data_IF_784714457460
#
_entry.id   IF_784714457460
#
_cell.length_a   1.000
_cell.length_b   1.000
_cell.length_c   1.000
_cell.angle_alpha   90.00
_cell.angle_beta   90.00
_cell.angle_gamma   90.00
#
_symmetry.space_group_name_H-M   'P 1'
#
loop_
_entity.id
_entity.type
_entity.pdbx_description
1 polymer ?
#
# COMPACT_ATOMS: atom_id res chain seq x y z
N UNK A 1 22.96 12.20 7.64
CA UNK A 1 22.63 12.88 9.10
C UNK A 1 22.13 10.87 9.56
N UNK A 2 23.04 10.43 10.38
CA UNK A 2 22.65 8.95 11.42
C UNK A 2 21.33 9.15 11.83
N UNK A 3 20.36 8.60 11.22
CA UNK A 3 18.83 8.59 12.09
C UNK A 3 19.16 7.86 13.53
N UNK A 4 18.97 8.28 14.29
CA UNK A 4 18.38 7.84 15.72
C UNK A 4 18.13 6.56 16.11
N UNK A 5 18.33 5.59 16.65
CA UNK A 5 17.31 4.37 16.32
C UNK A 5 15.89 4.38 16.96
N UNK A 6 15.52 5.71 17.74
CA UNK A 6 14.15 5.61 18.20
C UNK A 6 13.12 6.06 16.66
N UNK A 7 14.16 6.85 16.04
CA UNK A 7 13.52 7.70 14.39
C UNK A 7 13.52 6.55 13.53
N UNK A 8 14.09 5.62 13.68
CA UNK A 8 14.71 4.38 12.85
C UNK A 8 13.17 3.59 12.78
N UNK A 9 13.17 3.47 14.28
CA UNK A 9 11.93 2.46 14.53
C UNK A 9 10.52 3.07 14.31
N UNK A 10 10.48 4.04 14.33
CA UNK A 10 9.27 5.20 14.09
C UNK A 10 8.52 5.66 12.64
N UNK A 11 9.95 5.32 11.96
CA UNK A 11 10.20 5.56 10.16
C UNK A 11 9.12 3.71 10.34
N UNK A 12 9.78 2.94 10.54
CA UNK A 12 9.52 1.26 10.23
C UNK A 12 8.03 1.47 10.75
N UNK A 13 7.29 1.92 11.82
CA UNK A 13 6.22 1.79 12.37
C UNK A 13 5.27 2.62 11.69
N UNK A 14 5.21 3.50 10.94
CA UNK A 14 4.83 4.44 9.87
C UNK A 14 4.54 3.83 8.54
N UNK A 15 5.46 3.26 7.83
CA UNK A 15 5.63 2.56 6.95
C UNK A 15 4.65 0.82 7.02
N UNK A 16 4.86 0.81 8.00
CA UNK A 16 3.77 -0.45 8.47
C UNK A 16 2.63 0.00 8.77
N UNK A 17 2.13 1.06 9.10
CA UNK A 17 0.81 1.97 9.75
C UNK A 17 0.49 2.54 8.36
N UNK A 18 0.78 2.74 6.91
CA UNK A 18 0.22 3.25 6.05
C UNK A 18 -0.73 2.17 5.37
N UNK A 19 -0.27 1.49 4.91
CA UNK A 19 -0.65 0.71 4.12
C UNK A 19 -1.73 -0.37 5.08
N UNK A 20 -1.81 -0.66 6.20
CA UNK A 20 -2.70 -1.10 7.25
C UNK A 20 -3.29 -0.20 7.47
N UNK A 21 -3.13 0.88 7.49
CA UNK A 21 -4.63 2.31 7.73
C UNK A 21 -5.35 1.91 6.26
N UNK A 22 -4.44 1.77 5.07
CA UNK A 22 -5.15 2.13 3.65
C UNK A 22 -6.36 0.65 3.94
N UNK A 23 -5.44 -0.62 4.31
CA UNK A 23 -6.35 -1.81 4.01
C UNK A 23 -7.60 -1.44 4.46
N UNK A 24 -7.59 -1.06 5.83
CA UNK A 24 -8.97 -1.09 6.62
C UNK A 24 -9.66 0.34 6.47
N UNK A 25 -9.47 1.17 5.67
CA UNK A 25 -9.97 1.98 4.31
C UNK A 25 -10.46 1.24 3.64
N UNK A 26 -9.81 0.70 2.74
CA UNK A 26 -10.53 0.15 1.67
C UNK A 26 -11.35 -1.02 2.05
N UNK A 27 -11.47 -1.42 2.87
CA UNK A 27 -12.68 -2.25 3.42
C UNK A 27 -13.69 -2.04 3.96
N UNK A 28 -13.51 -1.17 4.03
CA UNK A 28 -14.89 -0.22 4.69
C UNK A 28 -15.41 0.88 3.68
N UNK A 29 -14.78 1.26 2.58
CA UNK A 29 -15.14 1.53 1.13
C UNK A 29 -15.81 0.19 0.39
N UNK A 30 -15.24 -0.68 0.50
CA UNK A 30 -15.95 -2.07 -0.45
C UNK A 30 -17.00 -2.65 0.48
N UNK A 31 -16.91 -2.57 1.71
CA UNK A 31 -18.27 -2.79 2.51
C UNK A 31 -19.47 -1.72 2.40
N UNK A 32 -19.14 -0.68 2.44
CA UNK A 32 -20.31 0.69 2.44
C UNK A 32 -20.84 0.49 0.59
N UNK A 33 -19.93 0.67 0.04
CA UNK A 33 -19.93 0.62 -1.61
C UNK A 33 -20.67 -0.55 -2.78
N UNK A 34 -19.83 -1.29 -2.33
CA UNK A 34 -20.24 -2.68 -3.20
C UNK A 34 -20.93 -3.67 -2.27
N UNK A 35 -20.96 -3.75 -1.04
CA UNK A 35 -21.40 -4.74 -0.17
C UNK A 35 -20.99 -5.53 0.53
N UNK A 36 -21.12 -6.07 1.93
CA UNK A 36 -20.47 -6.61 2.56
C UNK A 36 -20.68 -8.36 2.67
N UNK A 37 -19.66 -9.11 1.47
CA UNK A 37 -19.90 -10.61 1.67
C UNK A 37 -18.35 -11.01 1.70
N UNK A 38 -18.12 -12.36 2.65
CA UNK A 38 -16.86 -12.53 2.79
C UNK A 38 -15.82 -13.13 1.66
N UNK A 39 -16.14 -12.43 0.42
CA UNK A 39 -15.37 -12.74 -1.22
C UNK A 39 -14.50 -11.60 -1.20
N UNK A 40 -15.24 -10.48 -1.27
CA UNK A 40 -15.00 -9.36 -1.69
C UNK A 40 -13.55 -8.56 -0.69
N UNK A 41 -13.93 -8.98 0.81
CA UNK A 41 -12.67 -8.24 2.01
C UNK A 41 -11.74 -9.50 1.69
N UNK A 42 -11.39 -10.38 0.78
CA UNK A 42 -10.48 -11.46 0.45
C UNK A 42 -9.44 -10.82 -0.51
N UNK A 43 -10.06 -9.65 -1.59
CA UNK A 43 -9.34 -8.83 -1.89
C UNK A 43 -8.16 -7.92 -1.28
N UNK A 44 -8.92 -7.22 -0.92
CA UNK A 44 -7.76 -5.98 0.20
C UNK A 44 -6.61 -6.90 0.73
N UNK A 45 -7.17 -8.20 1.33
CA UNK A 45 -6.22 -8.76 2.18
C UNK A 45 -5.28 -9.56 1.09
N UNK A 46 -5.80 -10.23 0.41
CA UNK A 46 -4.76 -10.82 -0.60
C UNK A 46 -3.91 -10.30 -0.99
N UNK A 47 -4.66 -8.98 -1.80
CA UNK A 47 -3.46 -7.53 -2.22
C UNK A 47 -2.25 -7.62 -0.93
N UNK A 48 -2.83 -7.54 -0.10
CA UNK A 48 -1.71 -7.04 1.42
C UNK A 48 -0.22 -7.79 1.48
N UNK A 49 -0.78 -9.36 1.44
CA UNK A 49 0.27 -10.30 1.70
C UNK A 49 0.72 -9.98 0.56
N UNK A 50 0.45 -10.29 -0.29
CA UNK A 50 0.84 -10.29 -1.92
C UNK A 50 2.04 -9.04 -2.10
N UNK A 51 1.86 -7.86 -1.81
CA UNK A 51 3.13 -6.71 -1.84
C UNK A 51 3.91 -6.92 -0.62
N UNK A 52 2.95 -7.95 0.60
CA UNK A 52 4.44 -8.63 0.99
C UNK A 52 5.21 -9.34 0.76
N UNK A 53 4.98 -10.56 0.25
CA UNK A 53 5.47 -11.58 -0.67
C UNK A 53 6.29 -11.23 -1.01
N UNK A 54 6.07 -10.10 -2.28
CA UNK A 54 6.90 -9.96 -3.55
C UNK A 54 7.96 -8.92 -2.85
N UNK A 55 8.11 -7.88 -1.92
CA UNK A 55 8.82 -7.02 -1.31
C UNK A 55 10.33 -7.76 -0.93
N UNK A 56 9.60 -8.95 0.13
CA UNK A 56 10.37 -9.36 1.31
C UNK A 56 11.13 -10.81 0.18
N UNK A 57 10.63 -11.00 -0.85
CA UNK A 57 11.45 -12.22 -1.32
C UNK A 57 13.16 -11.44 -2.14
N UNK A 58 13.93 -12.62 -2.23
CA UNK A 58 15.36 -12.96 -2.61
C UNK A 58 15.62 -11.75 -3.79
N UNK A 59 14.65 -12.02 -5.00
CA UNK A 59 14.40 -11.02 -5.67
C UNK A 59 12.97 -10.35 -6.54
N UNK A 60 12.97 -9.63 -6.17
CA UNK A 60 11.65 -8.70 -6.00
C UNK A 60 11.34 -8.76 -7.82
N UNK A 61 9.99 -8.82 -8.14
CA UNK A 61 9.84 -8.97 -9.26
C UNK A 61 8.89 -7.88 -9.73
N UNK A 62 8.83 -6.68 -8.92
CA UNK A 62 8.22 -5.68 -9.23
C UNK A 62 9.33 -4.50 -9.00
N UNK A 63 9.90 -3.76 -9.87
CA UNK A 63 10.74 -2.42 -9.60
C UNK A 63 10.71 -1.27 -8.89
N UNK A 64 10.68 -1.37 -7.34
CA UNK A 64 10.57 -0.11 -6.60
C UNK A 64 10.07 1.35 -7.48
N UNK A 65 11.16 2.08 -8.17
CA UNK A 65 10.95 2.83 -8.76
C UNK A 65 9.79 3.13 -9.61
N UNK A 66 9.32 1.95 -10.35
CA UNK A 66 8.29 1.98 -10.92
C UNK A 66 6.81 2.07 -10.56
N UNK A 67 7.25 1.87 -9.35
CA UNK A 67 5.91 1.79 -8.16
C UNK A 67 5.55 3.27 -7.85
N UNK A 68 6.96 3.99 -7.08
CA UNK A 68 6.91 5.42 -7.32
C UNK A 68 6.35 6.33 -7.97
N UNK A 69 6.82 5.88 -9.68
CA UNK A 69 6.30 7.02 -10.55
C UNK A 69 4.98 6.83 -10.58
N UNK A 70 4.45 5.17 -10.24
CA UNK A 70 2.86 5.02 -10.74
C UNK A 70 1.91 5.85 -9.50
N UNK A 71 2.37 5.66 -8.36
CA UNK A 71 2.06 6.48 -7.21
C UNK A 71 0.66 7.49 -7.62
N UNK A 72 1.43 8.63 -8.00
CA UNK A 72 1.00 9.97 -8.74
C UNK A 72 -0.45 9.80 -9.50
N UNK A 73 -0.02 8.66 -10.21
CA UNK A 73 -1.00 8.85 -11.57
C UNK A 73 -2.22 7.65 -10.84
N UNK A 74 -2.00 6.93 -9.95
CA UNK A 74 -3.62 6.57 -9.25
C UNK A 74 -3.74 7.71 -8.01
N UNK A 75 -2.96 8.31 -7.50
CA UNK A 75 -3.45 8.83 -6.34
C UNK A 75 -4.20 10.65 -6.73
N UNK A 76 -3.75 10.69 -8.40
CA UNK A 76 -4.52 12.11 -8.07
C UNK A 76 -6.08 11.84 -8.91
N UNK A 77 -6.26 11.02 -9.99
CA UNK A 77 -7.86 10.72 -10.26
C UNK A 77 -8.72 10.27 -9.26
N UNK A 78 -7.88 9.75 -8.04
CA UNK A 78 -8.24 9.47 -6.51
C UNK A 78 -8.74 10.41 -5.96
N UNK A 79 -8.10 11.30 -5.55
CA UNK A 79 -8.22 12.57 -4.66
C UNK A 79 -9.13 13.54 -5.82
N UNK A 80 -9.06 13.87 -7.16
CA UNK A 80 -10.07 14.33 -8.32
C UNK A 80 -11.51 13.80 -7.76
N UNK A 81 -11.97 13.14 -8.18
CA UNK A 81 -13.10 11.87 -7.68
C UNK A 81 -13.55 12.52 -6.33
N UNK A 82 -12.94 12.31 -5.08
CA UNK A 82 -13.33 12.06 -3.58
C UNK A 82 -13.64 14.32 -3.44
N UNK A 83 -12.95 14.64 -4.72
CA UNK A 83 -12.85 16.52 -4.41
C UNK A 83 -14.52 16.71 -5.37
N UNK A 84 -14.09 16.38 -6.28
CA UNK A 84 -15.05 16.93 -7.52
C UNK A 84 -16.78 16.18 -6.95
N UNK A 85 -16.59 15.75 -6.55
CA UNK A 85 -18.10 14.28 -6.68
C UNK A 85 -18.71 13.68 -8.10
N UNK A 86 -17.67 14.07 -8.62
CA UNK A 86 -18.02 13.18 -10.17
C UNK A 86 -18.70 11.73 -9.53
N UNK A 87 -19.86 12.00 -10.94
CA UNK A 87 -20.74 10.41 -11.12
C UNK A 87 -19.66 9.44 -12.12
N UNK A 88 -18.52 9.04 -11.40
CA UNK A 88 -17.91 8.19 -11.84
C UNK A 88 -18.58 6.70 -11.74
N UNK A 89 -18.12 6.15 -12.87
CA UNK A 89 -18.78 4.32 -12.24
C UNK A 89 -18.57 4.14 -11.42
N UNK A 90 -18.93 3.13 -10.22
CA UNK A 90 -18.69 2.87 -8.97
C UNK A 90 -17.18 1.88 -9.47
N UNK A 91 -17.18 0.81 -10.31
CA UNK A 91 -16.36 -0.14 -10.39
C UNK A 91 -15.30 0.24 -11.09
N UNK A 92 -14.94 1.43 -11.66
CA UNK A 92 -13.75 1.98 -12.31
C UNK A 92 -13.24 2.97 -11.01
N UNK A 93 -13.87 3.71 -9.57
CA UNK A 93 -13.82 3.99 -8.92
C UNK A 93 -13.01 3.06 -7.40
N UNK A 94 -13.83 1.81 -7.70
CA UNK A 94 -13.45 0.63 -6.63
C UNK A 94 -11.91 -0.10 -7.47
N UNK A 95 -11.83 -0.34 -8.76
CA UNK A 95 -10.34 -0.81 -9.24
C UNK A 95 -9.25 -0.01 -9.44
N UNK A 96 -9.73 1.92 -9.05
CA UNK A 96 -8.71 2.62 -8.75
C UNK A 96 -7.88 2.73 -7.50
N UNK A 97 -9.31 2.47 -6.40
CA UNK A 97 -8.55 2.29 -5.05
C UNK A 97 -8.23 1.24 -4.63
N UNK A 98 -8.43 -0.01 -5.44
CA UNK A 98 -7.50 -0.61 -5.04
C UNK A 98 -5.95 -1.20 -5.65
N UNK A 99 -6.28 -0.47 -6.85
CA UNK A 99 -5.03 -0.60 -7.32
C UNK A 99 -3.95 0.69 -6.57
N UNK A 100 -4.39 1.90 -5.96
CA UNK A 100 -3.39 2.30 -5.79
C UNK A 100 -3.37 1.82 -4.06
N UNK A 101 -3.68 1.39 -3.56
CA UNK A 101 -3.90 0.03 -2.49
C UNK A 101 -2.91 -0.26 -2.73
N UNK A 102 -2.80 -1.15 -3.43
CA UNK A 102 -1.64 -2.14 -3.94
C UNK A 102 -0.49 -1.24 -4.13
N UNK A 103 0.18 -0.28 -4.96
CA UNK A 103 0.93 0.82 -5.21
C UNK A 103 1.55 1.51 -4.00
N UNK A 104 0.86 1.71 -3.46
CA UNK A 104 1.06 2.46 -2.04
C UNK A 104 1.14 1.38 -0.96
N UNK A 105 0.70 0.10 -0.89
CA UNK A 105 1.43 -1.25 -0.26
C UNK A 105 2.83 -1.30 -0.51
N UNK A 106 3.22 -1.04 -1.37
CA UNK A 106 4.17 -1.69 -2.73
C UNK A 106 5.15 -1.20 -1.89
N UNK A 107 5.34 0.13 -2.11
CA UNK A 107 6.04 1.44 -1.84
C UNK A 107 6.67 1.79 -0.40
N UNK A 108 5.87 1.71 0.58
CA UNK A 108 5.92 1.78 1.98
C UNK A 108 6.43 0.40 2.13
N UNK A 109 6.30 -0.98 2.22
CA UNK A 109 6.83 -2.02 2.34
C UNK A 109 8.24 -2.40 1.76
N UNK A 110 8.23 -2.12 0.31
CA UNK A 110 10.03 -1.64 -0.32
C UNK A 110 10.84 -1.03 0.41
N UNK A 111 10.52 0.27 1.11
CA UNK A 111 10.78 1.16 1.83
C UNK A 111 11.20 0.43 3.38
N UNK A 112 10.18 -0.09 3.63
CA UNK A 112 10.86 -0.64 4.81
C UNK A 112 11.61 -1.79 4.69
N UNK A 113 11.37 -2.36 3.52
CA UNK A 113 12.67 -4.07 3.54
C UNK A 113 14.13 -2.97 3.33
N UNK A 114 13.99 -1.46 2.64
CA UNK A 114 15.27 -0.96 2.36
C UNK A 114 16.26 -0.60 3.46
N UNK A 115 15.00 0.19 4.63
CA UNK A 115 15.12 0.33 5.78
C UNK A 115 15.61 -0.37 6.74
N UNK A 116 15.72 -1.85 6.62
CA UNK A 116 16.08 -2.66 7.68
C UNK A 116 17.91 -2.57 7.69
N UNK A 117 17.95 -3.04 9.26
CA UNK A 117 19.50 -3.43 9.43
C UNK A 117 20.15 -4.26 8.56
N UNK A 118 21.38 -3.92 8.47
CA UNK A 118 22.22 -4.85 7.89
C UNK A 118 22.30 -6.11 8.73
N UNK A 119 22.97 -7.36 8.75
CA UNK A 119 22.82 -8.16 9.72
C UNK A 119 24.38 -8.34 10.13
N UNK A 120 24.56 -6.73 10.80
CA UNK A 120 25.49 -6.87 11.87
C UNK A 120 25.39 -7.70 12.55
N UNK A 121 25.94 -8.86 13.14
CA UNK A 121 25.72 -9.57 14.04
C UNK A 121 25.13 -11.19 13.85
N UNK A 122 25.80 -11.63 12.76
CA UNK A 122 25.25 -12.98 12.79
C UNK A 122 26.73 -14.36 12.60
N UNK A 123 28.13 -13.49 12.99
CA UNK A 123 29.14 -14.16 13.48
C UNK A 123 29.54 -14.29 15.14
#
# INVERSE_FOLDING_TARGET
MEKTPWMRRALWALYAFVPSSLMLGTTTFVSMEIGSFPLLWGIPLTLYLLTFVIVFMPKPILNHRWMLELQPYLLIPLILWLVLENEVAQWSTFALAIAYFFVAAMVCHGELYKNRPQPAKLT
#
